data_IF_324242622810
#
_entry.id   IF_324242622810
#
_cell.length_a   1.000
_cell.length_b   1.000
_cell.length_c   1.000
_cell.angle_alpha   90.00
_cell.angle_beta   90.00
_cell.angle_gamma   90.00
#
_symmetry.space_group_name_H-M   'P 1'
#
loop_
_entity.id
_entity.type
_entity.pdbx_description
1 polymer ?
#
# COMPACT_ATOMS: atom_id res chain seq x y z
N UNK A 1 -17.35 -4.99 1.02
CA UNK A 1 -16.91 -5.68 1.72
C UNK A 1 -16.19 -5.43 2.68
N UNK A 2 -14.65 -4.71 1.98
CA UNK A 2 -13.44 -4.17 3.30
C UNK A 2 -14.45 -2.80 3.74
N UNK A 3 -14.72 -1.77 2.85
CA UNK A 3 -15.18 -0.32 3.48
C UNK A 3 -16.28 -1.04 4.99
N UNK A 4 -17.27 -1.84 4.78
CA UNK A 4 -17.86 -2.55 6.38
C UNK A 4 -17.07 -3.22 7.48
N UNK A 5 -15.85 -3.41 6.44
CA UNK A 5 -15.34 -4.30 7.61
C UNK A 5 -13.86 -3.60 8.69
N UNK A 6 -13.48 -2.63 7.93
CA UNK A 6 -12.86 -0.90 7.98
C UNK A 6 -14.02 -0.46 9.10
N UNK A 7 -15.00 -0.02 8.81
CA UNK A 7 -15.94 0.56 9.78
C UNK A 7 -15.96 -0.35 11.30
N UNK A 8 -16.43 -1.98 10.81
CA UNK A 8 -16.23 -2.53 12.56
C UNK A 8 -15.28 -2.31 12.57
N UNK A 9 -14.16 -2.43 12.61
CA UNK A 9 -12.87 -2.44 13.31
C UNK A 9 -12.85 -1.17 13.81
N UNK A 10 -12.98 -0.04 13.02
CA UNK A 10 -12.93 1.27 13.90
C UNK A 10 -13.63 1.01 14.80
N UNK A 11 -14.96 1.03 15.26
CA UNK A 11 -15.77 1.11 15.86
C UNK A 11 -15.28 0.24 17.21
N UNK A 12 -14.93 -1.01 17.21
CA UNK A 12 -13.87 -1.70 17.83
C UNK A 12 -12.82 -0.80 18.54
N UNK A 13 -12.13 -0.71 17.66
CA UNK A 13 -11.02 0.42 18.19
C UNK A 13 -11.71 1.39 19.14
N UNK A 14 -12.26 2.18 19.03
CA UNK A 14 -12.97 3.24 19.93
C UNK A 14 -13.66 2.99 20.96
N UNK A 15 -14.06 1.98 20.64
CA UNK A 15 -14.49 0.78 22.33
C UNK A 15 -13.68 0.61 23.22
N UNK A 16 -12.25 -0.01 22.32
CA UNK A 16 -11.37 -0.79 23.54
C UNK A 16 -10.75 0.83 23.95
N UNK A 17 -10.27 1.72 23.09
CA UNK A 17 -10.09 3.09 23.76
C UNK A 17 -10.98 4.11 24.55
N UNK A 18 -12.46 3.71 24.79
CA UNK A 18 -13.54 3.96 25.79
C UNK A 18 -12.92 3.28 27.04
N UNK A 19 -12.92 2.02 26.65
CA UNK A 19 -12.29 1.17 28.20
C UNK A 19 -11.58 1.29 28.96
N UNK A 20 -10.25 1.72 27.73
CA UNK A 20 -9.24 2.40 28.65
C UNK A 20 -9.43 3.55 29.46
N UNK A 21 -9.88 4.11 29.33
CA UNK A 21 -10.36 5.35 30.51
C UNK A 21 -11.29 5.14 31.17
N UNK A 22 -11.59 3.94 31.84
CA UNK A 22 -12.45 3.45 32.54
C UNK A 22 -11.85 2.26 33.51
N UNK A 23 -10.67 1.74 32.93
CA UNK A 23 -10.52 0.83 34.05
C UNK A 23 -9.92 0.78 35.26
N UNK A 24 -10.64 -0.11 36.02
CA UNK A 24 -10.15 -0.10 37.26
C UNK A 24 -9.55 -1.60 37.82
N UNK A 25 -8.33 -2.20 37.47
CA UNK A 25 -7.59 -2.70 37.95
C UNK A 25 -6.55 -3.13 36.27
N UNK A 26 -5.10 -3.17 36.45
CA UNK A 26 -4.04 -3.89 35.52
C UNK A 26 -4.47 -4.81 34.41
N UNK A 27 -5.12 -5.51 35.02
CA UNK A 27 -5.57 -6.98 34.18
C UNK A 27 -6.63 -6.40 33.05
N UNK A 28 -7.73 -5.35 33.41
CA UNK A 28 -8.71 -5.16 32.50
C UNK A 28 -7.73 -3.67 31.61
N UNK A 29 -6.72 -2.97 32.12
CA UNK A 29 -6.05 -2.39 31.45
C UNK A 29 -5.44 -3.20 30.12
N UNK A 30 -4.44 -3.85 30.45
CA UNK A 30 -3.57 -5.28 30.00
C UNK A 30 -4.38 -5.41 28.60
N UNK A 31 -5.73 -5.96 28.83
CA UNK A 31 -6.34 -6.86 28.34
C UNK A 31 -7.49 -5.55 27.06
N UNK A 32 -7.45 -4.51 27.65
CA UNK A 32 -8.25 -3.23 26.16
C UNK A 32 -7.02 -2.65 25.61
N UNK A 33 -5.95 -2.65 26.56
CA UNK A 33 -4.52 -2.08 25.37
C UNK A 33 -4.21 -3.30 24.34
N UNK A 34 -4.26 -4.75 24.84
CA UNK A 34 -3.75 -5.24 24.05
C UNK A 34 -5.00 -5.83 22.69
N UNK A 35 -6.03 -5.46 23.35
CA UNK A 35 -7.30 -5.49 22.13
C UNK A 35 -7.11 -3.98 21.07
N UNK A 36 -6.81 -3.35 21.70
CA UNK A 36 -7.09 -2.03 20.73
C UNK A 36 -5.74 -1.88 20.11
N UNK A 37 -4.47 -2.16 20.41
CA UNK A 37 -3.46 -2.47 19.79
C UNK A 37 -3.39 -3.49 18.76
N UNK A 38 -4.00 -4.35 18.62
CA UNK A 38 -4.16 -5.58 17.68
C UNK A 38 -5.25 -4.78 16.42
N UNK A 39 -5.85 -4.38 16.76
CA UNK A 39 -7.24 -3.80 15.95
C UNK A 39 -6.43 -2.10 15.51
N UNK A 40 -5.91 -1.59 15.90
CA UNK A 40 -5.15 -0.41 14.82
C UNK A 40 -4.05 -1.02 13.81
N UNK A 41 -3.24 -2.42 14.57
CA UNK A 41 -2.80 -2.68 13.16
C UNK A 41 -3.49 -3.35 12.38
N UNK A 42 -4.56 -4.10 12.65
CA UNK A 42 -5.23 -4.90 11.40
C UNK A 42 -6.03 -3.09 10.63
N UNK A 43 -6.68 -2.33 11.43
CA UNK A 43 -6.84 -1.23 10.94
C UNK A 43 -5.87 -0.43 9.42
N UNK A 44 -4.89 0.04 9.77
CA UNK A 44 -3.52 0.06 8.83
C UNK A 44 -3.16 -0.69 7.54
N UNK A 45 -2.77 -2.24 8.08
CA UNK A 45 -3.17 -3.13 7.09
C UNK A 45 -4.57 -3.35 6.30
N UNK A 46 -6.07 -2.33 6.66
CA UNK A 46 -7.25 -2.64 5.78
C UNK A 46 -7.03 -1.57 4.49
N UNK A 47 -6.37 -0.31 5.46
CA UNK A 47 -6.10 1.18 4.89
C UNK A 47 -5.00 0.80 3.75
N UNK A 48 -4.02 -0.08 3.78
CA UNK A 48 -2.94 -0.08 3.11
C UNK A 48 -3.51 -1.26 1.62
N UNK A 49 -4.42 -1.87 2.25
CA UNK A 49 -5.07 -2.66 1.65
C UNK A 49 -6.21 -1.64 0.10
N UNK A 50 -6.74 -1.31 0.89
CA UNK A 50 -7.49 0.01 0.40
C UNK A 50 -7.00 0.59 -0.56
N UNK A 51 -5.56 1.33 -0.37
CA UNK A 51 -4.55 2.15 -1.12
C UNK A 51 -4.27 1.19 -2.02
N UNK A 52 -3.82 -0.13 -2.00
CA UNK A 52 -3.28 -0.94 -2.96
C UNK A 52 -4.74 -1.39 -4.11
N UNK A 53 -5.79 -1.53 -3.92
CA UNK A 53 -7.07 -2.11 -4.39
C UNK A 53 -7.52 -0.61 -5.33
N UNK A 54 -7.31 0.71 -4.62
CA UNK A 54 -7.83 2.15 -5.59
C UNK A 54 -6.32 2.48 -5.92
N UNK A 55 -5.31 1.78 -6.03
CA UNK A 55 -4.01 2.64 -7.15
C UNK A 55 -4.11 1.34 -8.09
N UNK A 56 -4.42 1.51 -9.14
CA UNK A 56 -4.93 0.53 -10.15
C UNK A 56 -3.32 -0.12 -10.49
N UNK A 57 -2.85 -1.03 -10.01
CA UNK A 57 -1.47 -1.78 -10.30
C UNK A 57 -1.68 -1.77 -11.68
N UNK A 58 -1.29 -1.21 -12.37
CA UNK A 58 -1.24 -0.87 -14.34
C UNK A 58 0.20 -1.41 -14.51
N UNK A 59 0.53 -2.86 -13.88
CA UNK A 59 1.89 -3.07 -14.53
C UNK A 59 1.33 -4.12 -15.66
N UNK A 60 0.71 -3.28 -16.61
CA UNK A 60 0.80 -4.52 -17.80
C UNK A 60 1.88 -5.01 -18.50
N UNK A 61 1.97 -5.95 -17.94
CA UNK A 61 3.31 -6.57 -18.92
C UNK A 61 2.65 -7.03 -20.15
N UNK A 62 3.08 -6.42 -20.84
CA UNK A 62 2.36 -6.89 -22.67
C UNK A 62 3.99 -7.20 -23.49
N UNK A 63 3.96 -9.13 -23.20
CA UNK A 63 4.80 -9.98 -23.96
C UNK A 63 4.86 -9.27 -25.95
N UNK A 64 5.66 -8.71 -26.12
CA UNK A 64 5.92 -8.74 -27.49
C UNK A 64 6.91 -9.51 -28.02
N UNK A 65 7.24 -10.27 -29.42
CA UNK A 65 8.57 -10.68 -29.98
C UNK A 65 8.96 -9.67 -30.80
N UNK A 66 9.97 -9.35 -30.39
CA UNK A 66 10.62 -8.05 -31.40
C UNK A 66 12.08 -9.36 -31.90
N UNK A 67 11.75 -8.90 -33.34
CA UNK A 67 13.09 -9.62 -33.89
C UNK A 67 14.12 -8.19 -34.73
N UNK A 68 15.49 -8.63 -33.78
CA UNK A 68 15.73 -7.39 -34.55
C UNK A 68 17.31 -8.30 -35.87
N UNK A 69 16.80 -7.67 -37.23
CA UNK A 69 18.06 -8.17 -38.08
C UNK A 69 19.13 -7.51 -37.91
N UNK A 70 19.96 -8.07 -38.94
CA UNK A 70 21.41 -7.67 -39.57
C UNK A 70 21.79 -6.11 -38.96
N UNK A 71 22.35 -5.77 -37.95
CA UNK A 71 22.80 -4.35 -38.06
C UNK A 71 21.86 -3.41 -37.18
N UNK A 72 20.69 -4.41 -36.44
CA UNK A 72 19.80 -3.99 -35.58
C UNK A 72 20.16 -4.07 -33.93
N UNK A 73 20.05 -3.00 -33.02
CA UNK A 73 20.46 -2.73 -31.83
C UNK A 73 19.26 -2.64 -31.07
N UNK A 74 18.95 -3.81 -30.26
CA UNK A 74 17.90 -3.66 -28.77
C UNK A 74 18.23 -3.15 -27.70
N UNK A 75 17.53 -2.16 -27.05
CA UNK A 75 18.06 -2.01 -25.25
C UNK A 75 16.96 -2.22 -24.85
N UNK A 76 17.01 -2.68 -23.12
CA UNK A 76 16.32 -3.16 -22.51
C UNK A 76 16.73 -2.52 -20.83
N UNK A 77 15.79 -1.37 -20.69
CA UNK A 77 16.05 -0.52 -19.61
C UNK A 77 15.24 0.81 -19.85
N UNK A 78 15.43 1.72 -19.05
CA UNK A 78 15.12 3.23 -18.61
C UNK A 78 15.91 4.26 -19.74
N UNK A 79 15.18 4.54 -20.36
CA UNK A 79 16.12 5.26 -21.12
C UNK A 79 15.31 6.90 -21.13
N UNK A 80 16.66 7.35 -21.08
CA UNK A 80 16.67 9.09 -20.61
C UNK A 80 17.13 9.24 -22.17
N UNK A 81 16.34 10.10 -23.55
CA UNK A 81 17.26 10.12 -24.09
C UNK A 81 17.14 12.10 -24.27
N UNK A 82 18.80 12.12 -23.51
CA UNK A 82 19.57 13.67 -23.94
C UNK A 82 19.75 13.87 -24.79
N UNK A 83 19.25 14.40 -25.79
CA UNK A 83 19.16 15.53 -27.10
C UNK A 83 20.36 15.88 -26.89
N UNK A 84 21.69 15.81 -27.42
CA UNK A 84 23.07 16.33 -27.68
C UNK A 84 22.16 17.12 -28.90
N UNK A 85 22.26 18.58 -28.95
CA UNK A 85 22.34 19.73 -29.43
C UNK A 85 23.76 19.74 -30.52
N UNK A 86 24.30 19.53 -31.18
CA UNK A 86 25.59 19.94 -31.58
C UNK A 86 25.40 21.15 -32.22
N UNK A 87 25.82 22.20 -31.68
CA UNK A 87 25.97 23.02 -31.84
C UNK A 87 27.57 23.54 -33.09
N UNK A 88 26.95 23.45 -34.19
CA UNK A 88 28.46 24.01 -35.06
C UNK A 88 28.05 25.01 -35.23
N UNK A 89 28.34 26.50 -35.17
CA UNK A 89 29.36 27.34 -36.05
C UNK A 89 30.22 27.83 -35.33
#
# INVERSE_FOLDING_TARGET
MLAIQMGAIHQATMMMARRLNHVKSLPQQDSAERALNKLARTFTSQVETLKRYRSKADQTVRVERVEVKEGGQAIVGNIQNGGRSDEKK
#
